data_IF_198511270507
#
_entry.id   IF_198511270507
#
_cell.length_a   1.000
_cell.length_b   1.000
_cell.length_c   1.000
_cell.angle_alpha   90.00
_cell.angle_beta   90.00
_cell.angle_gamma   90.00
#
_symmetry.space_group_name_H-M   'P 1'
#
loop_
_entity.id
_entity.type
_entity.pdbx_description
1 polymer ?
#
# COMPACT_ATOMS: atom_id res chain seq x y z
N UNK A 1 -43.13 -26.74 11.77
CA UNK A 1 -42.39 -25.90 12.52
C UNK A 1 -40.79 -26.28 11.96
N UNK A 2 -40.09 -26.58 11.45
CA UNK A 2 -38.89 -26.81 10.77
C UNK A 2 -38.40 -25.63 9.74
N UNK A 3 -39.28 -24.95 9.06
CA UNK A 3 -38.75 -24.59 7.97
C UNK A 3 -38.48 -23.08 8.29
N UNK A 4 -39.16 -22.25 9.48
CA UNK A 4 -39.03 -21.38 10.08
C UNK A 4 -37.04 -20.69 10.47
N UNK A 5 -37.06 -21.90 11.03
CA UNK A 5 -35.79 -22.26 11.56
C UNK A 5 -34.64 -22.11 10.68
N UNK A 6 -34.38 -22.68 9.72
CA UNK A 6 -33.40 -22.96 8.81
C UNK A 6 -33.53 -21.44 7.77
N UNK A 7 -34.29 -20.63 7.44
CA UNK A 7 -34.13 -19.12 7.42
C UNK A 7 -33.44 -18.05 8.03
N UNK A 8 -33.68 -18.02 9.28
CA UNK A 8 -33.39 -17.30 10.06
C UNK A 8 -31.41 -17.57 10.39
N UNK A 9 -31.24 -18.97 10.58
CA UNK A 9 -29.73 -19.54 10.11
C UNK A 9 -29.24 -18.47 8.80
N UNK A 10 -30.03 -18.83 7.88
CA UNK A 10 -29.00 -18.64 6.20
C UNK A 10 -29.14 -16.79 6.80
N UNK A 11 -29.77 -15.93 7.00
CA UNK A 11 -29.97 -14.56 7.21
C UNK A 11 -28.45 -14.50 8.24
N UNK A 12 -28.28 -14.81 9.12
CA UNK A 12 -27.07 -14.32 9.87
C UNK A 12 -26.20 -14.97 9.72
N UNK A 13 -25.59 -15.83 8.73
CA UNK A 13 -24.36 -16.14 8.57
C UNK A 13 -24.30 -15.39 6.78
N UNK A 14 -25.10 -14.64 6.63
CA UNK A 14 -24.89 -13.59 5.29
C UNK A 14 -24.08 -12.61 5.96
N UNK A 15 -24.97 -12.19 7.28
CA UNK A 15 -24.70 -10.92 7.64
C UNK A 15 -23.31 -10.79 8.39
N UNK A 16 -22.30 -11.92 8.93
CA UNK A 16 -21.20 -11.99 9.43
C UNK A 16 -20.66 -11.95 8.19
N UNK A 17 -20.66 -12.97 6.96
CA UNK A 17 -19.78 -12.90 6.01
C UNK A 17 -19.75 -11.21 5.14
N UNK A 18 -21.06 -10.48 5.08
CA UNK A 18 -20.92 -9.17 5.18
C UNK A 18 -19.85 -7.91 5.59
N UNK A 19 -20.30 -8.33 7.26
CA UNK A 19 -19.10 -7.95 7.94
C UNK A 19 -17.67 -7.82 7.83
N UNK A 20 -17.56 -9.60 7.74
CA UNK A 20 -16.00 -9.87 7.85
C UNK A 20 -15.38 -9.63 6.90
N UNK A 21 -15.80 -9.17 5.77
CA UNK A 21 -15.28 -8.40 3.93
C UNK A 21 -15.01 -6.76 4.37
N UNK A 22 -16.41 -6.72 4.95
CA UNK A 22 -16.11 -4.64 5.41
C UNK A 22 -14.97 -4.82 5.65
N UNK A 23 -14.61 -5.40 7.02
CA UNK A 23 -13.47 -4.82 7.96
C UNK A 23 -12.33 -4.72 7.62
N UNK A 24 -11.84 -6.23 6.46
CA UNK A 24 -10.41 -6.41 6.31
C UNK A 24 -9.78 -5.17 4.95
N UNK A 25 -10.79 -5.07 4.15
CA UNK A 25 -10.96 -3.44 3.05
C UNK A 25 -10.66 -2.51 4.15
N UNK A 26 -11.76 -2.38 5.22
CA UNK A 26 -11.44 -0.81 5.30
C UNK A 26 -10.15 -0.51 6.57
N UNK A 27 -9.28 -1.61 6.93
CA UNK A 27 -8.29 -1.83 7.96
C UNK A 27 -7.15 -1.45 6.53
N UNK A 28 -7.36 -2.61 5.21
CA UNK A 28 -6.06 -1.85 4.27
C UNK A 28 -6.58 -0.91 3.69
N UNK A 29 -7.25 0.16 3.29
CA UNK A 29 -7.89 1.73 3.39
C UNK A 29 -7.08 2.51 4.50
N UNK A 30 -7.23 2.08 5.51
CA UNK A 30 -7.14 3.09 6.77
C UNK A 30 -4.93 2.65 6.92
N UNK A 31 -4.20 2.20 6.11
CA UNK A 31 -2.91 2.12 6.02
C UNK A 31 -2.98 3.54 5.45
N UNK A 32 -2.50 4.35 5.98
CA UNK A 32 -2.03 6.08 5.94
C UNK A 32 -1.93 6.29 4.46
N UNK A 33 -3.17 6.45 3.57
CA UNK A 33 -2.97 7.18 2.27
C UNK A 33 -2.26 8.64 2.53
N UNK A 34 -1.02 8.96 2.13
CA UNK A 34 0.23 10.10 1.91
C UNK A 34 0.71 10.13 2.83
N UNK A 35 1.22 8.87 3.54
CA UNK A 35 2.78 8.71 4.34
C UNK A 35 4.23 8.92 3.32
N UNK A 36 4.64 9.90 3.93
CA UNK A 36 5.79 10.63 3.15
C UNK A 36 7.08 9.98 3.81
N UNK A 37 7.62 9.71 2.63
CA UNK A 37 8.74 8.90 2.89
C UNK A 37 10.56 10.30 1.72
N UNK A 38 11.77 9.76 1.66
CA UNK A 38 12.62 10.19 0.65
C UNK A 38 13.12 8.61 0.44
N UNK A 39 13.90 8.88 -1.00
CA UNK A 39 14.53 8.32 -1.43
C UNK A 39 15.87 8.28 -0.92
N UNK A 40 16.34 6.85 -0.24
CA UNK A 40 17.77 6.58 0.58
C UNK A 40 18.74 6.02 -0.39
N UNK A 41 18.69 5.16 -1.39
CA UNK A 41 19.18 4.39 -2.21
C UNK A 41 18.44 4.35 -3.95
N UNK A 42 19.39 4.54 -4.84
CA UNK A 42 18.94 3.66 -6.13
C UNK A 42 19.62 2.97 -6.92
N UNK A 43 19.31 1.60 -7.21
CA UNK A 43 20.36 0.75 -7.66
C UNK A 43 19.43 -0.12 -8.89
N UNK A 44 19.80 0.76 -9.80
CA UNK A 44 19.16 0.05 -11.19
C UNK A 44 17.17 0.55 -11.00
N UNK A 45 16.73 -0.66 -11.20
CA UNK A 45 15.21 -0.40 -10.89
C UNK A 45 15.01 -0.93 -9.41
N UNK A 46 15.66 -1.06 -8.24
CA UNK A 46 15.40 -0.94 -7.18
C UNK A 46 15.69 0.42 -6.51
N UNK A 47 14.43 0.95 -5.81
CA UNK A 47 14.57 2.10 -4.96
C UNK A 47 14.38 1.85 -3.86
N UNK A 48 14.85 2.45 -2.57
CA UNK A 48 15.00 1.61 -0.67
C UNK A 48 14.30 3.52 -0.64
N UNK A 49 13.32 3.60 -0.12
CA UNK A 49 12.51 4.80 0.31
C UNK A 49 12.29 4.50 2.11
N UNK A 50 13.21 5.41 2.52
CA UNK A 50 12.72 5.89 4.26
C UNK A 50 11.89 6.67 4.35
N UNK A 51 10.53 5.88 5.14
CA UNK A 51 9.06 7.22 5.80
C UNK A 51 9.62 7.33 7.40
N UNK A 52 9.27 8.46 7.32
CA UNK A 52 9.23 9.13 9.09
C UNK A 52 7.99 8.95 9.73
N UNK A 53 7.12 7.83 8.85
CA UNK A 53 5.90 7.76 10.18
C UNK A 53 6.17 6.44 10.29
N UNK A 54 4.26 5.73 9.23
CA UNK A 54 3.78 4.80 8.51
C UNK A 54 4.32 4.33 7.77
N UNK A 55 5.09 2.82 8.18
CA UNK A 55 5.42 2.38 6.71
C UNK A 55 4.55 1.54 5.30
N UNK A 56 4.42 2.07 4.63
CA UNK A 56 3.33 1.70 3.30
C UNK A 56 3.58 0.24 3.40
N UNK A 57 2.18 -0.59 3.39
CA UNK A 57 2.28 -2.14 3.41
C UNK A 57 2.88 -2.67 2.12
N UNK A 58 3.56 -3.81 1.56
CA UNK A 58 3.90 -4.24 0.48
C UNK A 58 2.69 -4.47 -0.01
N UNK A 59 3.39 -4.25 -1.70
CA UNK A 59 2.40 -4.15 -2.96
C UNK A 59 1.67 -2.68 -2.80
N UNK A 60 1.70 -1.79 -1.98
CA UNK A 60 1.35 -0.17 -2.37
C UNK A 60 2.07 0.50 -3.36
N UNK A 61 1.53 1.15 -4.31
CA UNK A 61 2.22 2.22 -5.39
C UNK A 61 2.91 3.54 -4.47
N UNK A 62 3.44 3.60 -4.07
CA UNK A 62 4.45 5.41 -4.04
C UNK A 62 4.55 5.60 -5.42
N UNK A 63 4.29 7.25 -5.22
CA UNK A 63 4.64 8.29 -6.35
C UNK A 63 5.66 8.93 -6.16
N UNK A 64 6.81 9.07 -6.84
CA UNK A 64 8.17 10.40 -6.58
C UNK A 64 7.79 11.78 -7.22
N UNK A 65 7.79 12.44 -6.07
CA UNK A 65 7.28 13.68 -6.27
C UNK A 65 8.61 14.90 -7.27
N UNK A 66 7.73 15.71 -7.91
CA UNK A 66 8.87 16.88 -8.46
C UNK A 66 9.99 16.36 -9.24
N UNK A 67 9.21 15.00 -10.36
CA UNK A 67 9.60 14.99 -11.71
C UNK A 67 8.50 15.77 -12.78
N UNK A 68 9.47 15.69 -13.99
CA UNK A 68 8.65 15.83 -15.12
C UNK A 68 7.70 14.75 -15.69
N UNK A 69 8.12 13.10 -15.48
CA UNK A 69 7.48 12.06 -15.54
C UNK A 69 7.29 11.37 -14.62
N UNK A 70 5.97 10.61 -14.92
CA UNK A 70 5.83 10.53 -13.73
C UNK A 70 6.46 8.94 -13.25
N UNK A 71 6.58 8.66 -12.32
CA UNK A 71 7.35 7.42 -11.80
C UNK A 71 6.70 6.76 -10.52
N UNK A 72 6.06 5.77 -10.75
CA UNK A 72 5.77 4.53 -9.42
C UNK A 72 6.78 3.57 -9.45
N UNK A 73 6.70 3.46 -7.85
CA UNK A 73 7.32 2.95 -6.81
C UNK A 73 6.55 1.94 -6.56
N UNK A 74 6.99 0.26 -6.87
CA UNK A 74 5.91 -0.77 -5.88
C UNK A 74 6.74 -1.13 -4.65
N UNK A 75 6.21 -0.98 -3.59
CA UNK A 75 6.94 -1.91 -2.16
C UNK A 75 6.84 -3.33 -2.19
N UNK A 76 8.33 -3.98 -2.28
CA UNK A 76 8.42 -5.17 -2.24
C UNK A 76 8.90 -5.97 -1.25
N UNK A 77 9.66 -5.04 -0.29
CA UNK A 77 9.76 -5.68 1.01
C UNK A 77 10.03 -4.52 2.12
N UNK A 78 9.99 -4.65 3.21
CA UNK A 78 10.23 -4.34 4.39
C UNK A 78 11.71 -4.41 4.78
N UNK A 79 12.59 -3.38 5.18
CA UNK A 79 14.36 -3.47 5.54
C UNK A 79 14.58 -3.45 7.16
N UNK A 80 13.29 -2.82 7.61
CA UNK A 80 13.77 -2.13 9.12
C UNK A 80 14.16 -1.01 8.66
N UNK A 81 14.28 0.29 10.05
CA UNK A 81 14.06 1.05 10.10
C UNK A 81 14.06 2.35 9.23
N UNK A 82 13.06 2.05 9.65
CA UNK A 82 11.71 2.65 8.72
C UNK A 82 11.63 2.51 6.95
N UNK A 83 12.12 1.71 6.37
CA UNK A 83 12.49 1.81 5.09
C UNK A 83 11.77 0.64 4.77
N UNK A 84 11.74 0.51 3.04
CA UNK A 84 10.98 -0.14 2.15
C UNK A 84 12.11 0.25 1.47
N UNK A 85 11.78 -1.59 0.39
CA UNK A 85 12.78 -1.56 -0.82
C UNK A 85 11.75 -2.06 -1.41
N UNK A 86 11.41 -0.90 -2.60
CA UNK A 86 10.46 -0.62 -4.05
C UNK A 86 10.92 -1.16 -5.17
N UNK A 87 10.26 -1.94 -6.11
CA UNK A 87 11.02 -1.89 -7.41
C UNK A 87 9.96 -0.65 -8.28
N UNK A 88 10.70 0.14 -9.00
CA UNK A 88 10.21 0.85 -10.29
C UNK A 88 10.31 0.65 -11.56
N UNK A 89 8.18 1.08 -11.83
CA UNK A 89 7.62 0.31 -12.91
C UNK A 89 8.05 1.19 -14.14
N UNK A 90 9.16 2.23 -13.90
CA UNK A 90 9.68 3.00 -15.56
C UNK A 90 11.08 3.42 -14.87
N UNK A 91 12.10 4.14 -15.88
CA UNK A 91 13.24 4.77 -15.58
C UNK A 91 13.30 5.49 -14.25
N UNK A 92 14.47 4.96 -13.60
CA UNK A 92 14.95 5.85 -12.48
C UNK A 92 16.02 6.82 -12.89
N UNK A 93 16.09 7.15 -14.29
CA UNK A 93 17.26 8.31 -14.53
C UNK A 93 16.45 9.34 -13.58
N UNK A 94 17.82 10.36 -13.56
CA UNK A 94 17.26 11.70 -12.61
C UNK A 94 16.57 11.17 -11.32
N UNK A 95 16.66 10.18 -10.58
CA UNK A 95 16.19 9.91 -9.21
C UNK A 95 17.30 10.43 -8.25
N UNK A 96 17.24 11.20 -7.39
CA UNK A 96 17.91 11.83 -6.42
C UNK A 96 17.56 11.45 -4.81
N UNK A 97 18.91 10.81 -4.03
CA UNK A 97 18.87 10.84 -2.26
C UNK A 97 18.13 12.03 -1.82
N UNK A 98 17.60 12.14 -0.96
CA UNK A 98 16.49 12.63 -0.38
C UNK A 98 14.94 12.95 -1.51
N UNK A 99 14.42 12.97 -1.97
CA UNK A 99 13.22 13.13 -3.14
C UNK A 99 12.45 12.38 -2.53
N UNK A 100 11.60 13.16 -2.52
CA UNK A 100 10.13 13.02 -1.67
C UNK A 100 9.00 11.93 -2.69
N UNK A 101 8.62 11.13 -1.92
CA UNK A 101 8.04 10.01 -2.30
C UNK A 101 6.75 9.85 -1.32
N UNK A 102 5.90 9.55 -2.24
CA UNK A 102 4.33 9.85 -1.80
C UNK A 102 3.84 8.33 -1.18
N UNK A 103 3.00 7.87 -0.13
CA UNK A 103 2.39 6.75 -0.55
C UNK A 103 1.11 6.49 -1.26
N UNK A 104 0.60 6.24 -2.02
CA UNK A 104 -0.81 6.30 -2.20
C UNK A 104 -1.91 5.34 -1.82
N UNK A 105 -1.73 4.76 -0.93
CA UNK A 105 -2.29 3.83 0.27
C UNK A 105 -3.22 2.61 -0.88
N UNK A 106 -2.66 2.38 -1.63
CA UNK A 106 -3.38 1.32 -2.47
C UNK A 106 -2.37 0.54 -3.39
N UNK A 107 -2.51 -0.90 -3.77
CA UNK A 107 -1.41 -1.55 -5.32
C UNK A 107 -1.98 -0.45 -6.13
N UNK A 108 -0.54 -0.81 -7.04
CA UNK A 108 -0.93 -0.26 -8.63
C UNK A 108 -2.15 -0.60 -9.05
N UNK A 109 -2.89 0.28 -9.77
CA UNK A 109 -4.61 0.08 -10.24
C UNK A 109 -4.38 0.23 -12.09
#
# INVERSE_FOLDING_TARGET
>A
MFSSMKTLMSAAIRADQIMARSYAAKAAANAAAGAQGKVVAVIGAVVDVQFDEQLPPILNALEVQGRSARLVLEVAQHLGENTVRTIAMDGTEGLVRGQRVLDTGSPIR
#
